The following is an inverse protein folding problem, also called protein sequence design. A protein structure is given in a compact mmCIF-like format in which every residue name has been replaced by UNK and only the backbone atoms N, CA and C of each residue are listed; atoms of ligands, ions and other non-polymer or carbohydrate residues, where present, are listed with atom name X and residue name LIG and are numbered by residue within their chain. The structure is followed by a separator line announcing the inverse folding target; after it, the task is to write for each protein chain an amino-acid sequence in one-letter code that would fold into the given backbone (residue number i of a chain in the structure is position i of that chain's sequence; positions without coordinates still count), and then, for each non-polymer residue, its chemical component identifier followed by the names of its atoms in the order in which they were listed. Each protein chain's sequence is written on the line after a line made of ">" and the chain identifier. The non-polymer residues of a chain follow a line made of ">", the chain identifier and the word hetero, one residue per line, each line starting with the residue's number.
data_IF_211639128651
#
_entry.id   IF_211639128651
#
_cell.length_a   1.000
_cell.length_b   1.000
_cell.length_c   1.000
_cell.angle_alpha   90.00
_cell.angle_beta   90.00
_cell.angle_gamma   90.00
#
_symmetry.space_group_name_H-M   'P 1'
#
loop_
_entity.id
_entity.type
_entity.pdbx_description
1 polymer ?
#
# COMPACT_ATOMS: atom_id res chain seq x y z
N UNK A 1 -22.02 -0.21 -18.25
CA UNK A 1 -20.93 -1.28 -17.58
C UNK A 1 -19.58 -2.02 -18.61
N UNK A 2 -18.67 -2.02 -18.09
CA UNK A 2 -17.80 -2.65 -18.49
C UNK A 2 -17.12 -3.58 -17.94
N UNK A 3 -16.93 -4.98 -18.24
CA UNK A 3 -16.24 -5.87 -17.51
C UNK A 3 -14.41 -5.55 -17.32
N UNK A 4 -14.14 -5.63 -16.49
CA UNK A 4 -12.32 -5.23 -16.26
C UNK A 4 -11.67 -6.21 -15.56
N UNK A 5 -10.59 -6.53 -16.28
CA UNK A 5 -9.99 -7.29 -15.39
C UNK A 5 -8.66 -6.68 -14.70
N UNK A 6 -8.30 -6.97 -13.67
CA UNK A 6 -6.92 -6.19 -12.80
C UNK A 6 -6.25 -7.47 -12.55
N UNK A 7 -5.12 -7.07 -11.41
CA UNK A 7 -4.56 -7.79 -10.28
C UNK A 7 -4.43 -7.25 -9.43
N UNK A 8 -4.24 -7.45 -7.79
CA UNK A 8 -4.46 -6.13 -7.13
C UNK A 8 -4.49 -7.19 -6.09
N UNK A 9 -3.72 -6.73 -4.79
CA UNK A 9 -3.90 -6.59 -3.07
C UNK A 9 -5.13 -6.75 -2.38
N UNK A 10 -5.45 -7.18 -1.79
CA UNK A 10 -6.72 -6.92 -0.95
C UNK A 10 -6.35 -6.39 0.35
N UNK A 11 -6.55 -5.44 0.33
CA UNK A 11 -6.48 -4.09 1.33
C UNK A 11 -7.54 -3.86 2.83
N UNK A 12 -8.50 -4.25 1.97
CA UNK A 12 -9.71 -3.86 3.61
C UNK A 12 -11.21 -5.22 2.90
N UNK A 13 -11.72 -5.90 3.59
CA UNK A 13 -12.98 -6.51 3.53
C UNK A 13 -13.74 -5.95 4.91
N UNK A 14 -15.13 -5.96 4.10
CA UNK A 14 -15.77 -5.53 5.00
C UNK A 14 -17.38 -6.24 4.73
N UNK A 15 -17.70 -6.86 6.05
CA UNK A 15 -19.02 -8.04 5.59
C UNK A 15 -20.27 -7.12 5.69
N UNK A 16 -21.35 -7.36 4.36
CA UNK A 16 -21.71 -6.39 3.99
C UNK A 16 -23.48 -6.78 4.36
N UNK A 17 -23.51 -8.37 3.91
CA UNK A 17 -25.05 -9.01 4.46
C UNK A 17 -24.60 -10.89 4.85
N UNK A 18 -25.56 -11.50 5.27
CA UNK A 18 -25.01 -12.73 5.23
C UNK A 18 -23.91 -13.44 4.41
N UNK A 19 -24.32 -13.18 3.43
CA UNK A 19 -24.24 -14.13 2.44
C UNK A 19 -22.79 -13.38 1.44
N UNK A 20 -22.50 -11.66 1.53
CA UNK A 20 -21.73 -10.67 0.69
C UNK A 20 -21.01 -10.20 1.45
N UNK A 21 -19.68 -9.83 0.62
CA UNK A 21 -18.69 -8.98 1.82
C UNK A 21 -18.44 -7.40 0.49
N UNK A 22 -18.21 -6.91 1.05
CA UNK A 22 -17.55 -5.20 0.22
C UNK A 22 -16.16 -5.49 0.80
N UNK A 23 -14.97 -5.90 -0.64
CA UNK A 23 -13.31 -5.37 -0.60
C UNK A 23 -13.06 -4.39 -1.05
N UNK A 24 -12.10 -4.15 -0.73
CA UNK A 24 -11.55 -2.91 -1.18
C UNK A 24 -9.80 -3.81 -1.53
N UNK A 25 -9.88 -3.30 -3.18
CA UNK A 25 -8.66 -4.31 -3.63
C UNK A 25 -7.92 -3.27 -4.34
N UNK A 26 -6.11 -2.93 -3.73
CA UNK A 26 -5.15 -2.03 -4.04
C UNK A 26 -5.40 -2.94 -5.85
N UNK A 27 -5.15 -2.43 -6.71
CA UNK A 27 -5.18 -3.04 -8.29
C UNK A 27 -3.58 -2.59 -8.84
N UNK A 28 -2.86 -3.09 -10.08
CA UNK A 28 -2.00 -2.30 -10.32
C UNK A 28 -2.81 -1.51 -11.71
N UNK A 29 -3.43 -1.98 -11.99
CA UNK A 29 -3.99 -1.32 -13.27
C UNK A 29 -5.39 -0.37 -13.27
N UNK A 30 -5.96 0.05 -12.88
CA UNK A 30 -6.96 0.67 -12.19
C UNK A 30 -6.82 1.76 -10.69
N UNK A 31 -5.52 1.03 -9.33
CA UNK A 31 -5.68 1.40 -8.47
C UNK A 31 -6.78 1.18 -7.27
N UNK A 32 -7.39 2.26 -6.88
CA UNK A 32 -8.15 1.09 -5.44
C UNK A 32 -9.74 1.52 -6.13
N UNK A 33 -9.76 -0.03 -6.00
CA UNK A 33 -10.87 -0.56 -6.47
C UNK A 33 -11.99 -0.90 -5.28
N UNK A 34 -13.07 -0.65 -5.30
CA UNK A 34 -14.30 -1.11 -4.35
C UNK A 34 -15.54 -1.89 -5.22
N UNK A 35 -15.12 -3.11 -4.54
CA UNK A 35 -16.55 -3.98 -5.30
C UNK A 35 -17.01 -5.09 -4.33
N UNK A 36 -18.54 -5.43 -4.51
CA UNK A 36 -19.08 -6.04 -3.63
C UNK A 36 -19.15 -7.42 -4.55
N UNK A 37 -18.74 -8.30 -3.44
CA UNK A 37 -18.20 -9.82 -3.48
C UNK A 37 -20.13 -10.59 -3.11
N UNK A 38 -20.44 -10.63 -3.96
CA UNK A 38 -21.85 -11.41 -3.43
C UNK A 38 -21.54 -13.09 -3.84
N UNK A 39 -22.38 -13.66 -2.63
CA UNK A 39 -21.82 -15.12 -2.14
C UNK A 39 -20.54 -15.07 -1.53
N UNK A 40 -19.62 -14.13 -1.29
CA UNK A 40 -18.46 -14.10 -0.76
C UNK A 40 -18.11 -14.83 0.13
N UNK A 41 -18.87 -15.01 1.45
CA UNK A 41 -18.73 -15.38 3.08
C UNK A 41 -19.70 -17.05 3.19
N UNK A 42 -20.02 -17.52 1.74
CA UNK A 42 -19.96 -18.98 1.47
C UNK A 42 -19.20 -20.09 1.74
N UNK A 43 -18.97 -20.82 2.40
CA UNK A 43 -18.16 -21.94 2.56
C UNK A 43 -17.75 -22.59 1.64
N UNK A 44 -18.52 -22.79 -0.07
CA UNK A 44 -17.96 -22.87 -0.95
C UNK A 44 -18.38 -21.45 -2.23
N UNK A 45 -17.37 -20.61 -1.77
CA UNK A 45 -17.30 -19.29 -2.53
C UNK A 45 -16.81 -19.64 -3.58
N UNK A 46 -17.64 -18.91 -5.15
CA UNK A 46 -16.59 -18.86 -6.16
C UNK A 46 -14.99 -18.03 -6.02
N UNK A 47 -14.56 -17.47 -4.91
CA UNK A 47 -13.57 -16.67 -4.49
C UNK A 47 -12.75 -17.30 -3.59
N UNK A 48 -12.87 -18.76 -2.38
CA UNK A 48 -12.14 -18.72 -2.41
C UNK A 48 -11.27 -17.89 -0.96
N UNK A 49 -10.18 -18.48 -1.09
CA UNK A 49 -8.91 -17.48 0.05
C UNK A 49 -8.51 -16.36 -1.17
N UNK A 50 -9.29 -16.26 -2.07
CA UNK A 50 -8.78 -15.30 -3.05
C UNK A 50 -8.81 -13.79 -2.00
N UNK A 51 -10.26 -13.75 -1.34
CA UNK A 51 -10.43 -12.51 -0.90
C UNK A 51 -10.01 -12.03 0.43
N UNK A 52 -8.69 -12.87 0.88
CA UNK A 52 -8.42 -12.92 2.49
C UNK A 52 -7.37 -11.39 2.43
N UNK A 53 -7.42 -10.96 3.43
CA UNK A 53 -6.67 -9.60 4.26
C UNK A 53 -4.75 -10.02 3.09
N UNK A 54 -4.41 -9.24 2.89
CA UNK A 54 -3.11 -9.30 2.45
C UNK A 54 -3.06 -10.48 1.21
N UNK A 55 -4.19 -10.82 0.71
CA UNK A 55 -4.22 -11.67 -0.34
C UNK A 55 -3.67 -10.73 -1.69
N UNK A 56 -2.83 -11.62 -2.84
CA UNK A 56 -2.59 -10.46 -4.15
C UNK A 56 -3.83 -11.75 -4.81
N UNK A 57 -4.20 -11.69 -5.88
CA UNK A 57 -5.60 -12.44 -6.27
C UNK A 57 -5.35 -11.26 -7.80
N UNK A 58 -6.00 -12.30 -9.04
CA UNK A 58 -6.48 -11.84 -10.11
C UNK A 58 -7.83 -11.70 -10.01
N UNK A 59 -8.82 -10.63 -10.97
CA UNK A 59 -9.93 -10.60 -10.44
C UNK A 59 -11.10 -9.75 -11.81
N UNK A 60 -11.73 -10.29 -11.50
CA UNK A 60 -12.83 -9.74 -12.38
C UNK A 60 -13.96 -8.89 -12.68
N UNK A 61 -14.20 -8.12 -12.25
CA UNK A 61 -15.46 -7.04 -11.99
C UNK A 61 -15.97 -5.87 -13.04
N UNK A 62 -17.59 -6.04 -12.71
CA UNK A 62 -18.21 -5.52 -13.76
C UNK A 62 -18.07 -3.76 -12.61
N UNK A 63 -17.48 -2.75 -13.61
CA UNK A 63 -17.44 -1.29 -13.36
C UNK A 63 -18.41 -1.16 -13.82
N UNK A 64 -18.94 0.36 -12.67
CA UNK A 64 -20.40 1.31 -12.84
C UNK A 64 -20.00 2.30 -12.77
N UNK A 65 -20.62 2.75 -13.43
CA UNK A 65 -20.39 4.51 -14.49
C UNK A 65 -20.90 5.26 -13.26
N UNK A 66 -21.66 4.81 -12.30
CA UNK A 66 -22.89 6.09 -11.30
C UNK A 66 -22.21 6.09 -9.46
N UNK A 67 -20.78 5.85 -9.61
CA UNK A 67 -20.41 5.78 -8.49
C UNK A 67 -20.71 4.85 -7.43
N UNK A 68 -21.61 3.37 -7.42
CA UNK A 68 -21.72 2.64 -6.85
C UNK A 68 -20.89 1.97 -6.70
N UNK A 69 -20.63 0.86 -6.05
CA UNK A 69 -19.72 0.11 -5.56
C UNK A 69 -20.34 -0.83 -7.15
N UNK A 70 -18.84 -1.50 -7.41
CA UNK A 70 -18.44 -2.39 -8.53
C UNK A 70 -19.04 -3.70 -7.83
N UNK A 71 -19.33 -4.74 -9.05
CA UNK A 71 -19.66 -5.95 -8.88
C UNK A 71 -18.51 -6.98 -9.26
N UNK A 72 -17.82 -7.44 -7.97
CA UNK A 72 -16.47 -8.50 -8.20
C UNK A 72 -17.65 -9.78 -8.73
N UNK A 73 -16.96 -10.07 -9.97
CA UNK A 73 -17.31 -12.01 -10.16
C UNK A 73 -16.55 -12.95 -10.61
N UNK A 74 -14.89 -12.26 -10.72
CA UNK A 74 -14.28 -13.63 -10.47
C UNK A 74 -13.18 -13.19 -9.69
N UNK A 75 -12.37 -13.97 -8.23
CA UNK A 75 -11.21 -13.74 -7.55
C UNK A 75 -10.68 -15.51 -7.67
N UNK A 76 -9.41 -15.02 -8.39
CA UNK A 76 -8.51 -16.15 -8.27
C UNK A 76 -7.28 -16.13 -7.75
N UNK A 77 -6.43 -16.64 -6.24
CA UNK A 77 -5.17 -16.48 -5.91
C UNK A 77 -4.11 -16.23 -6.31
N UNK A 78 -3.33 -15.39 -6.58
CA UNK A 78 -1.95 -15.25 -7.43
C UNK A 78 -0.38 -15.57 -6.13
N UNK A 79 -0.75 -14.75 -5.46
CA UNK A 79 0.31 -14.78 -4.01
C UNK A 79 -0.30 -14.38 -2.68
N UNK A 80 0.27 -15.18 -1.35
CA UNK A 80 0.29 -15.06 -0.30
C UNK A 80 1.08 -15.12 0.49
N UNK A 81 1.15 -14.15 2.00
CA UNK A 81 2.32 -13.88 2.48
C UNK A 81 2.33 -14.57 4.06
N UNK A 82 2.50 -16.40 3.85
CA UNK A 82 1.75 -16.90 5.06
C UNK A 82 3.20 -16.68 5.93
N UNK A 83 4.31 -16.18 5.55
CA UNK A 83 5.31 -15.85 6.97
C UNK A 83 5.37 -14.49 7.30
N UNK A 84 4.30 -13.83 6.75
CA UNK A 84 4.23 -12.72 7.49
C UNK A 84 3.57 -12.89 9.17
N UNK A 85 2.84 -14.22 8.67
CA UNK A 85 2.04 -14.27 10.42
C UNK A 85 3.02 -15.10 11.46
N UNK A 86 4.24 -15.57 10.85
CA UNK A 86 4.70 -15.92 11.61
C UNK A 86 5.73 -15.48 12.71
N UNK A 87 5.82 -13.94 12.54
CA UNK A 87 6.21 -12.56 13.23
C UNK A 87 5.51 -11.43 12.92
N UNK A 88 4.99 -10.69 14.41
CA UNK A 88 3.83 -10.39 14.67
C UNK A 88 4.32 -8.66 14.09
N UNK A 89 5.71 -8.24 14.03
CA UNK A 89 6.39 -7.12 13.87
C UNK A 89 5.79 -6.60 12.00
N UNK A 90 6.36 -7.89 11.37
CA UNK A 90 5.83 -7.85 10.01
C UNK A 90 4.76 -7.94 9.48
N UNK A 91 3.94 -8.88 10.38
CA UNK A 91 2.23 -8.96 10.18
C UNK A 91 1.73 -7.32 10.78
N UNK A 92 2.29 -6.93 11.51
CA UNK A 92 1.59 -5.45 11.78
C UNK A 92 1.92 -4.23 10.74
N UNK A 93 3.09 -4.45 10.19
CA UNK A 93 3.52 -3.85 9.22
C UNK A 93 2.71 -3.88 7.60
N UNK A 94 2.71 -5.11 7.86
CA UNK A 94 1.55 -5.16 6.74
C UNK A 94 0.15 -4.60 6.26
N UNK A 95 -0.07 -5.19 7.51
CA UNK A 95 -1.67 -4.09 8.36
C UNK A 95 -1.44 -2.58 7.95
N UNK A 96 -0.41 -2.67 8.29
CA UNK A 96 -0.40 -0.48 8.73
C UNK A 96 -0.18 -0.68 6.84
N UNK A 97 0.85 -0.73 5.70
CA UNK A 97 0.44 -0.98 4.31
C UNK A 97 -0.69 -0.92 3.86
N UNK A 98 -1.49 -1.83 4.50
CA UNK A 98 -2.84 -1.82 3.71
C UNK A 98 -3.90 -0.97 3.92
N UNK A 99 -3.73 -0.25 5.33
CA UNK A 99 -4.63 0.78 5.97
C UNK A 99 -4.17 2.03 5.16
N UNK A 100 -2.51 2.67 5.13
CA UNK A 100 -2.37 3.51 4.19
C UNK A 100 -2.84 3.47 2.63
N UNK A 101 -2.42 2.78 2.17
CA UNK A 101 -2.95 1.97 0.93
C UNK A 101 -5.03 2.50 0.76
N UNK A 102 -5.52 1.96 1.50
CA UNK A 102 -6.89 2.05 1.43
C UNK A 102 -7.35 3.46 1.73
N UNK A 103 -6.65 4.21 2.75
CA UNK A 103 -7.35 5.95 3.33
C UNK A 103 -6.65 6.94 2.66
N UNK A 104 -4.95 6.52 1.86
CA UNK A 104 -4.45 7.87 0.81
C UNK A 104 -4.79 8.15 -0.16
N UNK A 105 -4.53 6.91 -0.50
CA UNK A 105 -5.18 6.37 -2.40
C UNK A 105 -6.39 6.95 -2.84
N UNK A 106 -6.52 7.54 -4.10
CA UNK A 106 -7.66 7.51 -4.78
C UNK A 106 -8.69 6.57 -5.61
N UNK A 107 -9.83 6.45 -5.30
CA UNK A 107 -10.71 5.28 -6.34
C UNK A 107 -10.23 5.61 -7.94
N UNK A 108 -9.66 4.45 -8.51
CA UNK A 108 -9.36 4.73 -9.58
C UNK A 108 -8.25 4.94 -10.08
N UNK A 109 -7.48 5.41 -9.06
CA UNK A 109 -6.03 6.20 -9.10
C UNK A 109 -5.16 5.58 -9.67
N UNK A 110 -4.46 4.80 -10.69
CA UNK A 110 -3.32 3.72 -10.92
C UNK A 110 -2.23 3.94 -10.99
N UNK A 111 -1.09 3.66 -9.10
CA UNK A 111 0.07 4.24 -9.13
C UNK A 111 1.02 3.04 -9.18
N UNK A 112 1.17 2.06 -10.90
CA UNK A 112 1.87 0.95 -11.04
C UNK A 112 3.06 0.66 -9.91
N UNK A 113 4.12 1.88 -9.85
CA UNK A 113 5.62 1.80 -9.13
C UNK A 113 5.23 1.73 -7.52
N UNK A 114 4.14 2.17 -6.93
CA UNK A 114 3.84 2.07 -5.62
C UNK A 114 3.23 0.61 -5.46
N UNK A 115 2.40 -0.17 -6.63
CA UNK A 115 2.03 -1.15 -6.29
C UNK A 115 3.15 -2.31 -6.70
N UNK A 116 3.94 -2.27 -6.90
CA UNK A 116 5.26 -3.42 -7.03
C UNK A 116 6.01 -3.05 -5.83
N UNK A 117 6.55 -1.96 -5.40
CA UNK A 117 7.39 -1.12 -4.17
C UNK A 117 6.41 -2.48 -3.28
N UNK A 118 5.01 -1.76 -3.06
CA UNK A 118 4.18 -2.71 -2.02
C UNK A 118 4.59 -4.16 -2.25
N UNK A 119 4.47 -4.89 -2.82
CA UNK A 119 4.58 -6.54 -3.65
C UNK A 119 6.05 -6.77 -2.66
N UNK A 120 7.10 -6.00 -3.14
CA UNK A 120 8.36 -6.26 -2.60
C UNK A 120 8.62 -6.23 -1.33
N UNK A 121 8.03 -5.14 -0.71
CA UNK A 121 7.73 -4.65 0.91
C UNK A 121 7.29 -6.18 1.43
N UNK A 122 6.32 -6.54 0.84
CA UNK A 122 5.87 -7.68 1.99
C UNK A 122 6.42 -8.93 2.04
N UNK A 123 7.11 -9.21 0.16
CA UNK A 123 7.80 -10.65 0.30
C UNK A 123 9.09 -9.99 1.10
N UNK A 124 9.64 -8.89 1.34
CA UNK A 124 10.85 -8.73 1.72
C UNK A 124 10.50 -8.91 3.78
N UNK A 125 9.60 -8.19 4.19
CA UNK A 125 9.15 -8.34 5.69
C UNK A 125 9.05 -9.77 5.85
N UNK A 126 8.23 -10.68 5.34
CA UNK A 126 8.15 -12.15 5.11
C UNK A 126 9.43 -12.85 5.70
N UNK A 127 10.81 -12.47 4.81
CA UNK A 127 11.99 -12.63 4.61
C UNK A 127 12.70 -12.83 6.13
N UNK A 128 13.50 -14.04 7.10
CA UNK A 128 13.77 -13.89 8.23
C UNK A 128 15.25 -13.40 8.47
N UNK A 129 15.46 -12.66 8.96
CA UNK A 129 16.59 -11.23 9.40
C UNK A 129 16.51 -10.13 8.95
N UNK A 130 15.44 -10.32 8.38
CA UNK A 130 15.21 -8.53 7.73
C UNK A 130 14.46 -7.49 8.43
N UNK A 131 15.26 -6.53 8.47
CA UNK A 131 14.71 -5.42 9.87
C UNK A 131 13.33 -4.89 9.02
N UNK A 132 12.27 -4.85 10.09
CA UNK A 132 10.90 -4.33 9.01
C UNK A 132 11.27 -2.90 9.35
N UNK A 133 11.76 -1.81 10.11
CA UNK A 133 11.68 -0.22 10.45
C UNK A 133 12.50 0.05 8.78
N UNK A 134 13.39 -0.35 8.29
CA UNK A 134 13.84 0.58 7.18
C UNK A 134 12.87 0.15 5.90
N UNK A 135 12.61 -1.46 5.61
CA UNK A 135 11.38 -1.61 5.35
C UNK A 135 10.30 -0.71 4.65
N UNK A 136 9.64 -0.82 5.71
CA UNK A 136 8.56 -0.14 6.10
C UNK A 136 8.74 1.30 5.70
N UNK A 137 9.72 1.98 6.17
CA UNK A 137 10.46 3.56 5.90
C UNK A 137 10.35 3.89 4.57
N UNK A 138 11.22 2.71 3.42
CA UNK A 138 11.31 2.82 1.88
C UNK A 138 9.97 2.74 1.53
N UNK A 139 9.45 1.92 1.69
CA UNK A 139 7.02 1.75 1.82
C UNK A 139 6.69 3.57 1.73
N UNK A 140 6.95 3.69 2.78
CA UNK A 140 6.42 5.43 3.46
C UNK A 140 7.35 6.60 2.31
N UNK A 141 8.14 6.32 2.14
CA UNK A 141 8.90 7.45 1.33
C UNK A 141 8.08 7.10 -0.13
N UNK A 142 8.18 6.20 -0.91
CA UNK A 142 7.92 5.90 -2.38
C UNK A 142 6.15 6.12 -2.61
N UNK A 143 5.49 5.91 -1.04
CA UNK A 143 4.02 6.57 -1.14
C UNK A 143 3.78 7.68 -1.05
N UNK A 144 4.79 8.42 -0.45
CA UNK A 144 4.50 9.86 -0.66
C UNK A 144 5.25 10.44 -1.78
N UNK A 145 6.05 10.12 -2.39
CA UNK A 145 6.64 10.42 -3.32
C UNK A 145 5.51 10.40 -4.75
N UNK A 146 4.60 9.38 -4.73
CA UNK A 146 3.85 8.47 -5.73
C UNK A 146 2.43 9.72 -5.35
N UNK A 147 2.35 9.98 -4.45
CA UNK A 147 1.22 10.62 -3.96
C UNK A 147 1.52 12.15 -3.82
N UNK A 148 2.63 12.73 -4.81
CA UNK A 148 3.42 13.72 -4.41
C UNK A 148 3.52 14.49 -3.07
N UNK A 149 3.83 14.16 -1.98
CA UNK A 149 4.15 14.63 -0.54
C UNK A 149 5.74 14.30 -0.44
N UNK A 150 6.41 14.35 -1.33
CA UNK A 150 7.77 13.53 -1.16
C UNK A 150 8.25 15.10 -0.20
N UNK A 151 9.11 14.65 0.99
CA UNK A 151 10.09 15.45 1.66
C UNK A 151 11.04 15.83 0.87
N UNK A 152 11.88 17.41 0.84
CA UNK A 152 12.86 17.87 0.79
C UNK A 152 13.74 17.02 1.25
N UNK A 153 14.96 16.09 1.15
CA UNK A 153 15.77 16.14 2.43
C UNK A 153 17.35 15.95 1.49
N UNK A 154 17.37 16.59 0.03
CA UNK A 154 18.34 16.52 -0.11
C UNK A 154 19.30 18.49 0.59
N UNK A 155 18.55 19.09 0.68
CA UNK A 155 18.60 20.36 0.68
C UNK A 155 18.24 21.16 2.10
N UNK A 156 18.61 21.90 2.81
CA UNK A 156 18.41 22.84 4.46
C UNK A 156 17.23 23.50 3.99
N UNK A 157 16.15 23.42 4.59
CA UNK A 157 14.88 24.01 4.29
C UNK A 157 14.80 25.88 4.33
N UNK A 158 15.89 25.79 5.41
CA UNK A 158 16.45 27.12 5.63
C UNK A 158 17.12 28.28 4.83
N UNK A 159 18.43 27.02 4.44
CA UNK A 159 19.67 28.23 3.80
C UNK A 159 19.80 27.07 2.56
N UNK A 160 19.42 26.81 2.03
CA UNK A 160 19.07 25.72 0.94
C UNK A 160 20.37 24.81 0.24
N UNK A 161 21.20 25.09 1.48
CA UNK A 161 23.04 24.07 1.08
C UNK A 161 22.54 22.92 1.35
N UNK A 162 22.86 21.82 0.28
CA UNK A 162 23.29 20.66 0.35
C UNK A 162 23.57 19.79 1.62
N UNK A 163 22.40 18.53 1.77
CA UNK A 163 23.04 17.76 2.91
C UNK A 163 23.34 16.80 2.89
N UNK A 164 23.31 16.65 1.26
CA UNK A 164 23.89 15.46 1.17
C UNK A 164 25.70 15.87 0.06
N UNK A 165 26.54 15.43 1.19
CA UNK A 165 28.22 15.66 0.21
C UNK A 165 29.00 15.72 1.39
N UNK A 166 30.56 15.47 0.68
CA UNK A 166 31.66 14.77 1.49
C UNK A 166 31.99 15.64 2.27
N UNK A 167 31.80 16.85 2.75
CA UNK A 167 32.05 18.36 3.54
C UNK A 167 31.71 17.73 4.78
N UNK A 168 32.91 17.54 5.47
CA UNK A 168 33.78 17.05 6.90
C UNK A 168 32.79 18.06 8.13
N UNK A 169 32.52 19.48 7.30
CA UNK A 169 31.93 20.24 8.39
C UNK A 169 30.16 19.80 8.47
N UNK A 170 29.86 19.26 6.96
CA UNK A 170 28.75 18.83 7.35
C UNK A 170 28.12 17.60 7.82
N UNK A 171 28.94 16.79 8.43
CA UNK A 171 28.90 15.46 9.36
C UNK A 171 28.88 15.89 10.89
N UNK A 172 29.09 16.93 10.85
CA UNK A 172 29.27 17.63 12.39
C UNK A 172 28.06 18.50 12.79
N UNK A 173 26.81 18.57 11.62
CA UNK A 173 26.01 19.71 11.88
C UNK A 173 25.03 18.72 11.90
N UNK A 174 23.93 18.82 13.06
CA UNK A 174 23.05 18.05 13.89
C UNK A 174 21.99 18.45 12.80
N UNK A 175 21.39 17.32 12.18
CA UNK A 175 20.38 17.44 11.54
C UNK A 175 18.61 17.57 12.07
N UNK A 176 18.02 18.24 11.66
CA UNK A 176 16.77 18.23 12.45
C UNK A 176 15.71 18.50 11.75
N UNK A 177 15.00 17.35 11.67
CA UNK A 177 13.51 17.63 10.83
C UNK A 177 12.37 18.37 11.61
N UNK A 178 11.89 19.50 10.96
CA UNK A 178 10.84 20.01 11.22
C UNK A 178 9.07 20.01 10.36
N UNK A 179 8.20 19.46 10.72
CA UNK A 179 7.16 19.26 11.00
C UNK A 179 6.65 20.31 9.62
N UNK A 180 6.89 21.88 9.83
CA UNK A 180 6.79 23.32 8.86
C UNK A 180 7.60 23.37 7.87
N UNK A 181 8.78 23.41 8.18
CA UNK A 181 9.87 23.70 7.70
C UNK A 181 10.77 22.51 7.11
N UNK A 182 10.31 20.98 7.00
CA UNK A 182 11.00 19.53 6.05
C UNK A 182 11.98 19.76 7.27
N UNK A 183 13.41 18.94 6.46
CA UNK A 183 14.92 18.81 6.77
C UNK A 183 15.51 20.33 6.94
N UNK A 184 16.55 19.84 8.10
CA UNK A 184 17.38 21.35 7.51
C UNK A 184 18.54 20.81 8.69
N UNK A 185 19.51 21.47 8.97
CA UNK A 185 20.62 22.04 9.50
C UNK A 185 20.00 22.62 10.79
N UNK A 186 20.67 22.08 12.30
CA UNK A 186 19.84 23.18 13.23
C UNK A 186 20.62 23.96 13.48
N UNK A 187 19.75 25.46 13.45
CA UNK A 187 20.06 27.02 12.92
C UNK A 187 19.97 27.87 14.67
N UNK A 188 21.08 27.61 14.71
CA UNK A 188 20.81 28.11 16.21
C UNK A 188 20.95 29.84 16.26
#
# INVERSE_FOLDING_TARGET
>A
MSTEKATGLVVRTTDYSETSRIVTIWTREFGKVRALAKGGRRLRSNFESALDLLSVCSIVFLRKTSGALDLLTEARGVEQFPRLRQEMSALYAAYYMAELLGDWTEDYDPHPQLFEETLETLRALGTPGVPTGPRLLRFEMVLLRELGYAPILETCAVCRKSLTGSDPAADAARLVFDLRAEIGRAHV
#
